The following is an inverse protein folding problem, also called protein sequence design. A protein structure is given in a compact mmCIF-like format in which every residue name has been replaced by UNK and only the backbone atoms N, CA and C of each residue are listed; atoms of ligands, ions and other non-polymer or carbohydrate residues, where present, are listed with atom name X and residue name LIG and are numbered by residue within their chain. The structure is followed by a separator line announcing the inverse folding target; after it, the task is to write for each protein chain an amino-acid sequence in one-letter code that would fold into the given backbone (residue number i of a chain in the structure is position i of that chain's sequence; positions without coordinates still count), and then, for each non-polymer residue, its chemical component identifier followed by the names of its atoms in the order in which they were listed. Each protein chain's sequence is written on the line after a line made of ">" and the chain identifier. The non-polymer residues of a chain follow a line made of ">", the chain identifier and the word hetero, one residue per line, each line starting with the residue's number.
data_IF_770496455817
#
_entry.id   IF_770496455817
#
_cell.length_a   1.000
_cell.length_b   1.000
_cell.length_c   1.000
_cell.angle_alpha   90.00
_cell.angle_beta   90.00
_cell.angle_gamma   90.00
#
_symmetry.space_group_name_H-M   'P 1'
#
loop_
_entity.id
_entity.type
_entity.pdbx_description
1 polymer ?
#
# COMPACT_ATOMS: atom_id res chain seq x y z
N UNK A 1 -6.61 -4.19 -3.17
CA UNK A 1 -6.04 -4.24 -3.85
C UNK A 1 -5.14 -3.04 -2.66
N UNK A 2 -3.71 -3.82 -2.77
CA UNK A 2 -2.99 -3.10 -1.95
C UNK A 2 -1.96 -1.94 -2.37
N UNK A 3 -1.29 -1.01 -1.62
CA UNK A 3 -0.55 -0.17 -2.42
C UNK A 3 1.00 -0.14 -1.80
N UNK A 4 1.98 -0.42 -2.81
CA UNK A 4 3.38 -0.36 -1.69
C UNK A 4 4.58 0.48 -2.79
N UNK A 5 5.61 1.03 -2.04
CA UNK A 5 6.64 1.11 -3.09
C UNK A 5 7.94 -0.03 -2.99
N UNK A 6 8.32 -0.46 -4.20
CA UNK A 6 8.96 -1.47 -4.11
C UNK A 6 10.33 -0.50 -4.56
N UNK A 7 11.45 -0.91 -3.57
CA UNK A 7 12.44 -0.31 -3.73
C UNK A 7 13.98 -1.19 -4.57
N UNK A 8 13.33 -2.49 -4.52
CA UNK A 8 14.21 -3.37 -5.70
C UNK A 8 13.37 -4.10 -6.65
N UNK A 9 14.20 -4.70 -7.80
CA UNK A 9 13.22 -5.76 -8.31
C UNK A 9 12.94 -7.05 -7.59
N UNK A 10 11.85 -7.13 -7.91
CA UNK A 10 11.06 -8.83 -7.18
C UNK A 10 10.40 -9.40 -7.96
N UNK A 11 10.05 -10.84 -7.87
CA UNK A 11 9.93 -11.88 -8.56
C UNK A 11 8.88 -12.30 -7.82
N UNK A 12 7.69 -12.17 -8.22
CA UNK A 12 6.25 -12.93 -7.16
C UNK A 12 5.71 -14.21 -7.81
N UNK A 13 6.15 -15.60 -7.25
CA UNK A 13 5.71 -16.75 -8.21
C UNK A 13 4.66 -16.86 -7.05
N UNK A 14 3.60 -17.54 -7.50
CA UNK A 14 2.47 -18.29 -6.84
C UNK A 14 1.93 -19.89 -7.86
N UNK A 15 3.25 -20.75 -7.18
CA UNK A 15 2.83 -22.61 -7.85
C UNK A 15 1.79 -23.04 -7.95
N UNK A 16 0.46 -22.67 -6.72
CA UNK A 16 -0.80 -23.21 -6.55
C UNK A 16 -1.51 -22.36 -7.75
N UNK A 17 -0.93 -21.67 -8.85
CA UNK A 17 -2.75 -20.51 -9.22
C UNK A 17 -1.63 -20.73 -10.75
N UNK A 18 -0.07 -21.06 -10.68
CA UNK A 18 0.63 -20.88 -11.83
C UNK A 18 0.73 -19.28 -12.51
N UNK A 19 0.92 -18.78 -11.50
CA UNK A 19 1.39 -16.87 -11.93
C UNK A 19 2.59 -16.60 -11.67
N UNK A 20 3.44 -16.00 -12.13
CA UNK A 20 4.42 -15.41 -12.13
C UNK A 20 4.11 -14.15 -12.47
N UNK A 21 4.71 -12.74 -11.43
CA UNK A 21 4.45 -11.16 -11.87
C UNK A 21 5.61 -11.03 -11.36
N UNK A 22 6.42 -10.43 -12.36
CA UNK A 22 7.93 -9.43 -12.03
C UNK A 22 7.52 -7.90 -11.73
N UNK A 23 8.13 -7.01 -11.16
CA UNK A 23 7.73 -5.98 -10.41
C UNK A 23 9.26 -5.53 -10.21
N UNK A 24 8.82 -4.30 -11.40
CA UNK A 24 9.92 -3.46 -11.16
C UNK A 24 9.88 -2.02 -10.35
N UNK A 25 11.11 -1.71 -9.86
CA UNK A 25 11.02 -1.12 -8.82
C UNK A 25 10.98 0.32 -9.35
N UNK A 26 9.49 1.42 -8.71
CA UNK A 26 9.94 2.78 -9.30
C UNK A 26 9.66 3.68 -8.08
N UNK A 27 9.90 4.74 -8.11
CA UNK A 27 9.79 5.95 -7.66
C UNK A 27 8.45 6.15 -6.61
N UNK A 28 7.44 5.86 -7.12
CA UNK A 28 6.24 5.95 -7.04
C UNK A 28 5.73 4.78 -6.57
N UNK A 29 4.67 4.49 -5.30
CA UNK A 29 3.80 3.33 -5.03
C UNK A 29 2.91 2.49 -6.37
N UNK A 30 3.30 1.43 -6.53
CA UNK A 30 2.45 0.88 -7.13
C UNK A 30 1.27 -0.32 -6.41
N UNK A 31 0.15 -0.54 -6.90
CA UNK A 31 -0.98 -1.31 -6.62
C UNK A 31 -0.95 -2.62 -6.91
N UNK A 32 -0.82 -3.22 -6.22
CA UNK A 32 -1.47 -5.08 -6.51
C UNK A 32 -1.51 -5.83 -5.62
N UNK A 33 -1.98 -7.34 -6.44
CA UNK A 33 -2.47 -7.89 -5.15
C UNK A 33 -1.92 -8.26 -3.84
N UNK A 34 -3.00 -8.34 -2.18
CA UNK A 34 -2.28 -7.96 -0.84
C UNK A 34 -1.36 -9.39 -0.94
N UNK A 35 -1.52 -10.73 -1.20
CA UNK A 35 -0.55 -11.36 -1.48
C UNK A 35 1.00 -11.20 -2.04
N UNK A 36 1.12 -10.34 -3.31
CA UNK A 36 2.67 -9.94 -3.64
C UNK A 36 2.97 -9.04 -2.80
N UNK A 37 2.43 -8.05 -2.29
CA UNK A 37 2.78 -6.61 -1.33
C UNK A 37 3.36 -7.67 -0.06
N UNK A 38 2.84 -8.24 0.77
CA UNK A 38 3.20 -9.20 1.64
C UNK A 38 4.51 -9.93 1.58
N UNK A 39 4.61 -10.42 0.41
CA UNK A 39 5.81 -11.61 0.12
C UNK A 39 7.01 -10.88 -0.30
N UNK A 40 6.61 -9.09 -1.16
CA UNK A 40 8.10 -8.70 -1.14
C UNK A 40 8.00 -7.37 0.00
N UNK A 41 7.28 -7.41 1.01
CA UNK A 41 7.29 -6.60 2.14
C UNK A 41 8.46 -7.69 3.32
N UNK A 42 8.45 -9.00 3.29
CA UNK A 42 9.20 -9.77 3.81
C UNK A 42 10.37 -9.89 3.14
N UNK A 43 10.25 -10.10 2.15
CA UNK A 43 11.51 -9.95 1.36
C UNK A 43 12.30 -8.75 1.66
N UNK A 44 11.85 -7.50 2.29
CA UNK A 44 12.80 -6.29 2.38
C UNK A 44 12.62 -5.69 0.65
N UNK A 45 11.72 -6.23 0.06
CA UNK A 45 11.88 -5.38 -1.56
C UNK A 45 10.69 -4.48 -1.75
N UNK A 46 10.30 -4.26 -0.79
CA UNK A 46 8.79 -3.45 -0.71
C UNK A 46 8.80 -2.64 1.01
N UNK A 47 7.83 -1.44 0.79
CA UNK A 47 7.52 -0.88 2.04
C UNK A 47 6.12 -0.82 1.47
N UNK A 48 5.17 -0.96 2.38
CA UNK A 48 3.23 -1.19 2.60
C UNK A 48 3.43 0.76 2.79
N UNK A 49 3.00 1.29 1.98
CA UNK A 49 1.81 2.50 2.03
C UNK A 49 0.75 2.09 2.93
N UNK A 50 0.83 2.46 4.28
CA UNK A 50 0.05 2.84 4.87
C UNK A 50 -0.84 3.52 4.69
N UNK A 51 -2.33 3.80 4.10
CA UNK A 51 -3.00 3.89 4.08
C UNK A 51 -3.77 4.90 4.91
N UNK A 52 -2.95 5.79 5.44
CA UNK A 52 -3.33 6.26 6.77
C UNK A 52 -5.28 6.48 6.62
N UNK A 53 -5.95 5.94 7.90
CA UNK A 53 -7.12 5.74 7.96
C UNK A 53 -7.43 7.42 8.05
N UNK A 54 -8.03 7.49 6.84
CA UNK A 54 -8.70 8.96 6.88
C UNK A 54 -9.60 9.29 8.06
N UNK A 55 -8.48 9.93 8.71
CA UNK A 55 -9.01 10.98 9.93
C UNK A 55 -10.64 11.26 9.83
N UNK A 56 -11.18 10.91 10.41
CA UNK A 56 -12.41 11.42 10.44
C UNK A 56 -12.61 12.93 10.49
N UNK A 57 -13.25 13.59 9.50
CA UNK A 57 -13.44 15.09 9.21
C UNK A 57 -14.21 15.23 11.23
N UNK A 58 -13.69 15.53 11.59
CA UNK A 58 -14.35 16.42 12.92
C UNK A 58 -14.86 17.54 12.41
N UNK A 59 -16.01 17.49 12.13
CA UNK A 59 -17.08 18.89 11.87
C UNK A 59 -16.76 19.35 13.57
N UNK A 60 -16.11 20.33 13.72
CA UNK A 60 -16.29 21.47 14.73
C UNK A 60 -17.33 22.23 14.32
N UNK A 61 -18.20 22.52 14.40
CA UNK A 61 -19.49 23.34 14.60
C UNK A 61 -18.83 24.01 15.97
N UNK A 62 -18.37 25.05 14.99
CA UNK A 62 -18.17 26.10 16.08
C UNK A 62 -19.53 27.35 16.26
N UNK A 63 -20.61 26.75 16.99
CA UNK A 63 -21.89 27.82 17.34
C UNK A 63 -21.53 29.06 17.89
N UNK A 64 -21.28 30.05 16.84
CA UNK A 64 -21.69 31.42 17.80
C UNK A 64 -22.30 31.27 18.46
N UNK A 65 -22.45 32.73 19.60
CA UNK A 65 -23.63 33.22 20.80
C UNK A 65 -22.09 33.34 22.01
N UNK A 66 -22.37 33.82 23.17
CA UNK A 66 -22.40 35.25 22.87
C UNK A 66 -21.61 35.89 23.94
N UNK A 67 -21.86 37.43 24.22
CA UNK A 67 -21.56 38.01 25.30
C UNK A 67 -22.01 39.65 25.45
#
# INVERSE_FOLDING_TARGET
>A
MAKATFHRRFDATDTKRGISVRIEPTDGPQTFPAWIIDRAVQAGAATREQTKPARRAKSSEVKDGTA
#
